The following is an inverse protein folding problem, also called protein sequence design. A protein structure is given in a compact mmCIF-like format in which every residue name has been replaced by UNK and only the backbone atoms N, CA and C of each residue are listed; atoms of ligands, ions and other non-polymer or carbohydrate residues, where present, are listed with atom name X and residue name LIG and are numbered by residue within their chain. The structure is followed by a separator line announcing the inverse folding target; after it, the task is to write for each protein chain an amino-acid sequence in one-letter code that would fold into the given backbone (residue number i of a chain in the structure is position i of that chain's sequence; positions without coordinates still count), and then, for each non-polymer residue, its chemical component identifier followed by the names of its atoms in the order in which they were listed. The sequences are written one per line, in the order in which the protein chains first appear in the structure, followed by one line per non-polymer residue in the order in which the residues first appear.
data_IF_301496261987
#
_entry.id   IF_301496261987
#
_cell.length_a   1.000
_cell.length_b   1.000
_cell.length_c   1.000
_cell.angle_alpha   90.00
_cell.angle_beta   90.00
_cell.angle_gamma   90.00
#
_symmetry.space_group_name_H-M   'P 1'
#
loop_
_entity.id
_entity.type
_entity.pdbx_description
1 polymer ?
#
# COMPACT_ATOMS: atom_id res chain seq x y z
N UNK A 1 -19.80 21.80 46.73
CA UNK A 1 -20.93 20.70 46.16
C UNK A 1 -21.21 21.68 45.34
N UNK A 2 -21.39 21.93 44.24
CA UNK A 2 -21.82 22.56 42.91
C UNK A 2 -22.49 21.58 41.61
N UNK A 3 -24.40 22.04 41.82
CA UNK A 3 -23.97 21.12 40.65
C UNK A 3 -24.83 21.97 39.55
N UNK A 4 -24.14 22.17 38.04
CA UNK A 4 -24.63 22.53 37.18
C UNK A 4 -25.30 21.67 36.27
N UNK A 5 -26.68 22.14 36.60
CA UNK A 5 -27.67 21.92 35.79
C UNK A 5 -27.58 22.52 34.47
N UNK A 6 -27.92 21.01 33.07
CA UNK A 6 -27.56 21.51 31.88
C UNK A 6 -29.12 21.46 31.42
N UNK A 7 -29.59 22.52 30.75
CA UNK A 7 -31.01 22.60 30.11
C UNK A 7 -30.75 21.91 28.45
N UNK A 8 -31.80 20.64 28.63
CA UNK A 8 -31.59 20.14 27.06
C UNK A 8 -32.83 21.24 26.01
N UNK A 9 -32.49 21.65 25.08
CA UNK A 9 -32.52 22.36 23.99
C UNK A 9 -32.79 21.80 22.80
N UNK A 10 -33.77 20.30 22.96
CA UNK A 10 -33.67 19.58 21.66
C UNK A 10 -35.12 20.51 20.22
N UNK A 11 -34.27 21.41 19.66
CA UNK A 11 -35.05 22.05 18.61
C UNK A 11 -34.63 20.62 17.74
N UNK A 12 -35.54 19.80 16.52
CA UNK A 12 -35.42 19.14 15.57
C UNK A 12 -34.78 19.53 14.28
N UNK A 13 -34.01 18.88 13.40
CA UNK A 13 -33.44 19.92 12.49
C UNK A 13 -34.58 20.18 11.05
N UNK A 14 -34.72 21.04 10.72
CA UNK A 14 -35.16 21.34 9.34
C UNK A 14 -35.70 20.57 8.18
N UNK A 15 -36.62 19.37 8.30
CA UNK A 15 -37.17 18.58 7.03
C UNK A 15 -36.66 19.20 5.84
N UNK A 16 -35.94 18.59 5.32
CA UNK A 16 -35.91 19.06 3.59
C UNK A 16 -36.55 18.18 2.72
N UNK A 17 -37.63 18.41 1.97
CA UNK A 17 -38.15 17.77 1.28
C UNK A 17 -37.86 17.41 -0.33
N UNK A 18 -36.99 16.93 -0.32
CA UNK A 18 -36.25 16.72 -1.86
C UNK A 18 -37.40 16.13 -2.55
N UNK A 19 -38.06 16.95 -3.07
CA UNK A 19 -38.81 16.41 -4.11
C UNK A 19 -37.94 16.46 -5.74
N UNK A 20 -37.74 14.85 -5.31
CA UNK A 20 -37.20 14.07 -6.73
C UNK A 20 -38.04 14.50 -8.13
N UNK A 21 -37.89 15.39 -8.95
CA UNK A 21 -38.18 15.08 -10.28
C UNK A 21 -37.77 14.55 -11.07
N UNK A 22 -38.97 13.87 -11.93
CA UNK A 22 -38.34 12.46 -12.62
C UNK A 22 -37.97 12.79 -13.96
N UNK A 23 -37.74 14.00 -14.25
CA UNK A 23 -37.30 14.18 -15.75
C UNK A 23 -35.48 14.42 -15.78
N UNK A 24 -35.19 13.52 -15.82
CA UNK A 24 -33.80 13.22 -16.27
C UNK A 24 -32.91 12.84 -16.83
N UNK A 25 -33.31 11.65 -17.89
CA UNK A 25 -33.02 10.49 -18.45
C UNK A 25 -33.45 10.15 -19.87
N UNK A 26 -33.02 11.83 -20.38
CA UNK A 26 -32.82 11.73 -22.47
C UNK A 26 -31.55 12.97 -22.71
N UNK A 27 -30.26 12.10 -22.13
CA UNK A 27 -29.45 13.03 -23.52
C UNK A 27 -27.95 11.92 -22.50
N UNK A 28 -27.89 10.44 -23.83
CA UNK A 28 -26.95 9.67 -23.36
C UNK A 28 -26.06 9.66 -24.78
N UNK A 29 -26.55 10.26 -25.76
CA UNK A 29 -25.94 10.15 -27.57
C UNK A 29 -25.26 10.87 -28.20
N UNK A 30 -25.56 11.91 -27.25
CA UNK A 30 -24.49 13.22 -27.85
C UNK A 30 -23.09 13.68 -27.69
N UNK A 31 -22.13 12.38 -27.62
CA UNK A 31 -21.12 13.08 -27.17
C UNK A 31 -19.78 12.72 -28.24
N UNK A 32 -20.50 11.86 -29.61
CA UNK A 32 -19.69 11.32 -30.83
C UNK A 32 -18.74 11.99 -31.54
N UNK A 33 -19.15 13.39 -31.39
CA UNK A 33 -19.23 14.20 -32.87
C UNK A 33 -17.94 15.15 -33.09
N UNK A 34 -17.70 15.66 -31.83
CA UNK A 34 -16.88 16.91 -31.77
C UNK A 34 -14.89 16.86 -32.57
N UNK A 35 -14.59 15.98 -32.58
CA UNK A 35 -13.09 16.02 -32.93
C UNK A 35 -12.01 15.91 -33.96
N UNK A 36 -11.43 16.96 -34.32
CA UNK A 36 -10.38 16.72 -35.29
C UNK A 36 -9.35 17.36 -34.96
N UNK A 37 -9.33 18.77 -34.48
CA UNK A 37 -7.94 19.46 -33.92
C UNK A 37 -8.33 19.55 -32.31
N UNK A 38 -8.92 20.03 -31.27
CA UNK A 38 -9.38 19.28 -30.03
C UNK A 38 -9.78 18.28 -29.33
N UNK A 39 -8.39 17.19 -29.61
CA UNK A 39 -8.67 15.84 -29.14
C UNK A 39 -8.14 15.83 -27.66
N UNK A 40 -6.79 16.06 -27.62
CA UNK A 40 -6.26 15.94 -26.13
C UNK A 40 -7.29 16.63 -25.17
N UNK A 41 -7.71 17.96 -25.22
CA UNK A 41 -8.58 18.37 -24.37
C UNK A 41 -10.08 17.90 -23.87
N UNK A 42 -10.61 17.64 -25.12
CA UNK A 42 -12.14 16.74 -24.97
C UNK A 42 -12.01 15.40 -24.21
N UNK A 43 -10.38 14.72 -24.58
CA UNK A 43 -10.18 13.26 -23.78
C UNK A 43 -10.12 13.64 -22.43
N UNK A 44 -8.95 14.59 -22.30
CA UNK A 44 -8.46 15.13 -20.95
C UNK A 44 -9.95 15.45 -19.63
N UNK A 45 -10.64 16.00 -20.29
CA UNK A 45 -11.79 16.42 -19.56
C UNK A 45 -12.96 15.50 -19.76
N UNK A 46 -13.20 14.33 -20.59
CA UNK A 46 -13.84 12.68 -20.02
C UNK A 46 -13.24 12.23 -19.10
N UNK A 47 -11.47 12.00 -19.14
CA UNK A 47 -10.75 11.34 -18.73
C UNK A 47 -11.07 11.89 -16.68
N UNK A 48 -10.92 13.22 -16.48
CA UNK A 48 -11.12 13.78 -15.40
C UNK A 48 -12.63 13.58 -14.95
N UNK A 49 -13.87 13.57 -16.01
CA UNK A 49 -15.27 12.81 -15.61
C UNK A 49 -15.39 11.50 -14.98
N UNK A 50 -14.77 10.74 -15.95
CA UNK A 50 -14.85 9.54 -15.37
C UNK A 50 -14.19 9.22 -13.56
N UNK A 51 -12.85 9.59 -13.52
CA UNK A 51 -12.54 9.41 -11.97
C UNK A 51 -13.02 10.69 -11.25
N UNK A 52 -13.76 11.62 -11.19
CA UNK A 52 -14.44 12.80 -10.52
C UNK A 52 -15.98 12.12 -10.26
N UNK A 53 -17.02 11.65 -11.37
CA UNK A 53 -18.01 11.53 -11.07
C UNK A 53 -18.63 10.00 -10.95
N UNK A 54 -19.31 9.87 -9.75
CA UNK A 54 -19.90 8.66 -9.30
C UNK A 54 -20.56 8.20 -10.68
N UNK A 55 -21.24 8.74 -11.27
CA UNK A 55 -22.82 8.57 -12.23
C UNK A 55 -21.57 7.62 -13.55
N UNK A 56 -20.56 7.36 -13.53
CA UNK A 56 -20.45 6.25 -14.62
C UNK A 56 -20.74 4.94 -13.80
N UNK A 57 -21.63 3.95 -14.58
CA UNK A 57 -21.30 2.89 -13.69
C UNK A 57 -20.59 1.49 -14.57
N UNK A 58 -20.14 0.59 -14.10
CA UNK A 58 -18.82 -0.16 -14.28
C UNK A 58 -18.73 -0.81 -15.96
N UNK A 59 -20.04 -0.86 -16.39
CA UNK A 59 -19.76 -1.22 -17.84
C UNK A 59 -19.88 -0.20 -18.90
N UNK A 60 -19.92 1.07 -18.38
CA UNK A 60 -19.91 2.36 -19.56
C UNK A 60 -18.39 2.66 -19.62
N UNK A 61 -17.51 2.33 -18.77
CA UNK A 61 -15.99 3.25 -18.21
C UNK A 61 -15.11 2.39 -19.51
N UNK A 62 -15.24 1.18 -19.24
CA UNK A 62 -14.02 0.42 -20.59
C UNK A 62 -14.64 1.08 -21.89
N UNK A 63 -15.82 1.45 -21.74
CA UNK A 63 -15.96 1.56 -23.98
C UNK A 63 -15.48 2.79 -23.87
N UNK A 64 -15.64 3.91 -22.99
CA UNK A 64 -15.55 5.14 -23.20
C UNK A 64 -13.99 5.32 -22.85
N UNK A 65 -13.05 4.51 -22.11
CA UNK A 65 -11.62 5.31 -22.17
C UNK A 65 -10.61 4.40 -23.22
N UNK A 66 -11.19 3.12 -24.46
CA UNK A 66 -11.27 2.54 -25.32
C UNK A 66 -11.37 4.02 -26.72
N UNK A 67 -12.54 4.26 -26.75
CA UNK A 67 -13.05 5.33 -27.15
C UNK A 67 -12.24 6.69 -27.26
N UNK A 68 -11.31 6.93 -26.08
CA UNK A 68 -10.57 7.93 -25.88
C UNK A 68 -8.67 7.25 -26.09
N UNK A 69 -8.49 6.25 -25.99
CA UNK A 69 -7.59 5.78 -26.42
C UNK A 69 -7.31 5.67 -28.09
N UNK A 70 -8.41 5.14 -28.49
CA UNK A 70 -8.94 5.44 -30.17
C UNK A 70 -8.52 7.04 -30.80
N UNK A 71 -8.95 7.88 -29.72
CA UNK A 71 -8.71 9.27 -30.12
C UNK A 71 -7.32 10.02 -30.21
N UNK A 72 -6.48 8.99 -29.60
CA UNK A 72 -4.57 9.35 -29.72
C UNK A 72 -3.91 8.11 -30.06
N UNK A 73 -2.80 8.54 -30.29
CA UNK A 73 -1.37 7.75 -30.56
C UNK A 73 -1.58 7.14 -29.16
N UNK A 74 -1.28 5.69 -29.41
CA UNK A 74 -1.00 4.73 -27.61
C UNK A 74 0.00 5.48 -26.82
N UNK A 75 1.20 6.13 -27.46
CA UNK A 75 2.16 6.56 -26.39
C UNK A 75 1.92 8.21 -26.04
N UNK A 76 0.97 8.59 -26.92
CA UNK A 76 0.72 10.24 -26.48
C UNK A 76 -0.81 9.59 -25.38
N UNK A 77 -1.23 8.79 -25.24
CA UNK A 77 -2.56 8.79 -24.49
C UNK A 77 -1.57 7.96 -23.14
N UNK A 78 -1.10 7.14 -23.38
CA UNK A 78 -0.16 6.67 -22.06
C UNK A 78 0.58 7.91 -21.24
N UNK A 79 1.11 8.39 -22.32
CA UNK A 79 1.59 10.22 -21.40
C UNK A 79 1.08 11.08 -21.16
N UNK A 80 -0.03 11.14 -21.46
CA UNK A 80 -1.36 11.69 -20.77
C UNK A 80 -2.04 11.03 -19.54
N UNK A 81 -2.25 10.14 -19.56
CA UNK A 81 -2.28 9.08 -18.06
C UNK A 81 -1.43 9.44 -16.74
N UNK A 82 -0.23 9.44 -17.48
CA UNK A 82 0.46 9.60 -16.31
C UNK A 82 1.72 10.85 -15.98
N UNK A 83 0.82 11.71 -16.92
CA UNK A 83 0.61 13.17 -16.52
C UNK A 83 0.17 13.67 -15.41
N UNK A 84 0.56 14.55 -14.56
CA UNK A 84 0.18 15.56 -13.64
C UNK A 84 -0.93 16.29 -14.20
N UNK A 85 -2.27 16.11 -14.64
CA UNK A 85 -3.08 17.34 -15.19
C UNK A 85 -4.15 17.51 -14.82
N UNK A 86 -4.74 16.51 -14.02
CA UNK A 86 -5.94 16.87 -13.00
C UNK A 86 -5.60 17.36 -11.94
N UNK A 87 -5.57 18.73 -11.54
CA UNK A 87 -5.37 18.74 -10.24
C UNK A 87 -3.97 19.03 -9.44
N UNK A 88 -3.09 18.81 -10.13
CA UNK A 88 -1.56 19.12 -10.17
C UNK A 88 -1.45 17.22 -9.67
N UNK A 89 -2.66 16.11 -9.84
CA UNK A 89 -2.42 14.76 -10.29
C UNK A 89 -2.67 14.09 -11.08
N UNK A 90 -1.93 12.95 -11.53
CA UNK A 90 -2.46 11.95 -12.20
C UNK A 90 -4.04 11.53 -12.53
N UNK A 91 -4.28 10.93 -13.71
CA UNK A 91 -5.74 10.75 -13.84
C UNK A 91 -5.53 9.15 -12.80
N UNK A 92 -4.74 8.44 -12.67
CA UNK A 92 -4.37 7.29 -12.33
C UNK A 92 -4.27 7.54 -10.16
N UNK A 93 -3.80 8.48 -10.05
CA UNK A 93 -3.88 9.07 -8.62
C UNK A 93 -5.47 9.00 -8.09
N UNK A 94 -6.04 10.39 -8.71
CA UNK A 94 -7.60 10.48 -8.71
C UNK A 94 -8.37 9.25 -8.89
N UNK A 95 -8.43 8.20 -9.92
CA UNK A 95 -9.06 7.23 -9.72
C UNK A 95 -8.85 6.22 -8.49
N UNK A 96 -7.63 5.99 -7.75
CA UNK A 96 -7.70 5.72 -6.29
C UNK A 96 -8.04 6.24 -5.15
N UNK A 97 -7.83 7.47 -5.28
CA UNK A 97 -8.69 8.19 -3.89
C UNK A 97 -9.72 8.67 -4.09
N UNK A 98 -10.63 8.56 -5.55
CA UNK A 98 -12.17 8.69 -5.74
C UNK A 98 -12.45 7.18 -6.03
N UNK A 99 -12.01 5.71 -5.35
CA UNK A 99 -12.09 4.36 -5.02
C UNK A 99 -12.84 4.28 -6.78
N UNK A 100 -12.22 4.47 -8.28
CA UNK A 100 -12.79 4.62 -9.11
C UNK A 100 -11.66 2.84 -9.85
N UNK A 101 -12.14 2.01 -9.15
CA UNK A 101 -11.31 1.01 -9.48
C UNK A 101 -11.62 0.37 -11.00
N UNK A 102 -12.82 0.58 -11.63
CA UNK A 102 -12.88 -0.25 -12.81
C UNK A 102 -11.76 0.99 -13.78
N UNK A 103 -12.54 1.90 -13.85
CA UNK A 103 -11.21 3.52 -14.44
C UNK A 103 -9.45 2.97 -14.57
N UNK A 104 -9.52 2.67 -13.04
CA UNK A 104 -7.70 2.54 -12.69
C UNK A 104 -7.63 1.20 -13.67
N UNK A 105 -8.11 0.04 -13.21
CA UNK A 105 -7.62 -1.05 -14.20
C UNK A 105 -7.26 -0.95 -15.77
N UNK A 106 -8.72 -0.55 -16.53
CA UNK A 106 -8.83 -0.14 -17.75
C UNK A 106 -7.95 0.91 -18.06
N UNK A 107 -6.83 2.03 -17.17
CA UNK A 107 -5.93 2.96 -17.55
C UNK A 107 -4.71 2.07 -17.60
N UNK A 108 -4.66 1.13 -16.92
CA UNK A 108 -3.27 0.44 -16.49
C UNK A 108 -2.79 -0.52 -17.72
N UNK A 109 -3.61 -0.91 -18.52
CA UNK A 109 -3.44 -1.79 -19.76
C UNK A 109 -2.77 -0.95 -20.74
N UNK A 110 -3.63 0.40 -20.93
CA UNK A 110 -2.34 1.70 -21.20
C UNK A 110 -1.21 2.21 -21.44
N UNK A 111 -0.61 1.15 -19.95
CA UNK A 111 0.90 2.19 -19.32
C UNK A 111 1.60 0.69 -19.28
N UNK A 112 2.64 0.71 -20.16
CA UNK A 112 3.66 -0.66 -20.23
C UNK A 112 4.36 -0.44 -19.04
N UNK A 113 4.93 0.84 -18.75
CA UNK A 113 5.73 0.99 -17.31
C UNK A 113 5.53 2.34 -17.06
N UNK A 114 4.85 2.76 -15.32
CA UNK A 114 4.91 3.42 -14.87
C UNK A 114 6.12 4.87 -15.12
N UNK A 115 6.59 5.94 -15.09
CA UNK A 115 7.35 6.75 -15.11
C UNK A 115 7.45 6.77 -13.65
N UNK A 116 8.60 7.55 -13.07
CA UNK A 116 8.86 7.37 -11.61
C UNK A 116 8.20 8.68 -10.77
N UNK A 117 7.81 9.62 -11.94
CA UNK A 117 6.80 10.58 -11.35
C UNK A 117 5.50 10.42 -10.98
N UNK A 118 4.93 9.41 -11.41
CA UNK A 118 3.78 8.48 -11.82
C UNK A 118 3.79 7.31 -10.33
N UNK A 119 4.68 6.84 -10.39
CA UNK A 119 4.38 5.79 -9.48
C UNK A 119 4.80 6.80 -7.91
N UNK A 120 5.47 7.73 -7.86
CA UNK A 120 5.47 8.39 -6.76
C UNK A 120 4.11 8.95 -6.13
N UNK A 121 3.17 9.52 -7.40
CA UNK A 121 1.69 10.09 -7.49
C UNK A 121 1.07 8.77 -7.12
N UNK A 122 1.03 7.83 -7.74
CA UNK A 122 0.35 6.65 -7.27
C UNK A 122 0.11 6.00 -5.71
N UNK A 123 1.76 6.31 -5.39
CA UNK A 123 1.99 5.71 -3.25
C UNK A 123 1.54 7.07 -2.87
N UNK A 124 1.29 8.39 -3.21
CA UNK A 124 0.70 9.26 -2.60
C UNK A 124 -1.03 8.74 -2.83
N UNK A 125 -1.53 8.34 -3.66
CA UNK A 125 -2.76 8.41 -4.16
C UNK A 125 -3.17 6.59 -2.50
N UNK A 126 -2.76 6.23 -2.81
CA UNK A 126 -2.66 4.92 -2.26
C UNK A 126 -2.41 4.86 -0.48
N UNK A 127 -1.60 6.19 0.23
CA UNK A 127 -2.07 6.69 1.25
C UNK A 127 -2.59 7.80 1.29
N UNK A 128 -2.78 8.31 0.82
CA UNK A 128 -4.35 9.13 0.43
C UNK A 128 -5.72 8.54 1.09
N UNK A 129 -6.08 7.39 0.56
CA UNK A 129 -7.42 6.55 0.39
C UNK A 129 -6.86 5.33 1.29
N UNK A 130 -5.96 5.28 2.13
CA UNK A 130 -5.20 4.24 2.72
C UNK A 130 -5.39 2.98 2.12
N UNK A 131 -5.17 2.77 0.84
CA UNK A 131 -5.64 1.61 0.00
C UNK A 131 -4.65 0.80 -0.54
N UNK A 132 -4.71 -0.24 0.41
CA UNK A 132 -2.95 -1.32 0.09
C UNK A 132 -3.32 -2.25 -1.11
N UNK A 133 -4.86 -2.80 -1.50
CA UNK A 133 -5.33 -3.63 -2.78
C UNK A 133 -4.64 -3.21 -4.07
N UNK A 134 -4.91 -1.58 -4.15
CA UNK A 134 -4.44 -0.77 -5.22
C UNK A 134 -2.89 -0.61 -5.17
N UNK A 135 -2.20 -0.53 -4.06
CA UNK A 135 -0.63 0.01 -3.95
C UNK A 135 0.26 -1.80 -4.56
N UNK A 136 -1.05 -2.96 -4.16
CA UNK A 136 -0.02 -4.16 -4.64
C UNK A 136 -0.15 -4.83 -6.06
N UNK A 137 -1.98 -4.07 -6.39
CA UNK A 137 -2.10 -4.07 -7.68
C UNK A 137 -1.50 -3.76 -8.53
N UNK A 138 -1.34 -2.49 -8.49
CA UNK A 138 -0.11 -1.86 -9.12
C UNK A 138 1.52 -2.13 -9.02
N UNK A 139 1.87 -2.72 -8.24
CA UNK A 139 3.22 -3.65 -8.06
C UNK A 139 3.64 -2.20 -7.61
N UNK A 140 3.80 -1.38 -6.79
CA UNK A 140 3.93 -0.25 -6.26
C UNK A 140 5.18 0.00 -5.41
N UNK A 141 5.62 -1.37 -4.40
CA UNK A 141 6.23 -1.87 -3.55
C UNK A 141 7.63 -2.22 -4.37
N UNK A 142 7.70 -2.58 -5.86
CA UNK A 142 8.69 -3.12 -6.45
C UNK A 142 9.33 -2.09 -7.00
N UNK A 143 9.50 -0.49 -7.01
CA UNK A 143 9.69 0.13 -7.67
C UNK A 143 11.35 0.53 -7.97
N UNK A 144 12.38 0.02 -6.82
CA UNK A 144 13.62 -0.51 -7.43
C UNK A 144 13.99 -1.41 -8.47
N UNK A 145 14.63 -1.27 -9.78
CA UNK A 145 14.62 -1.67 -11.07
C UNK A 145 15.71 -2.85 -10.91
N UNK A 146 16.18 -3.13 -9.75
CA UNK A 146 17.14 -3.60 -9.63
C UNK A 146 16.97 -5.13 -8.09
N UNK A 147 15.80 -5.08 -7.65
CA UNK A 147 15.48 -6.52 -7.07
C UNK A 147 16.04 -7.90 -7.56
N UNK A 148 17.23 -8.40 -6.83
CA UNK A 148 17.46 -9.50 -7.04
C UNK A 148 16.94 -10.49 -7.10
N UNK A 149 15.62 -10.10 -6.16
CA UNK A 149 14.46 -10.72 -5.68
C UNK A 149 13.36 -11.29 -6.80
N UNK A 150 13.06 -9.77 -7.26
CA UNK A 150 12.24 -10.15 -8.37
C UNK A 150 13.17 -10.70 -9.67
N UNK A 151 14.07 -10.76 -10.35
CA UNK A 151 14.64 -11.86 -11.13
C UNK A 151 14.76 -13.47 -10.42
N UNK A 152 14.78 -13.18 -9.56
CA UNK A 152 14.92 -14.72 -8.09
C UNK A 152 14.03 -15.17 -8.42
N UNK A 153 12.54 -14.32 -8.44
CA UNK A 153 11.46 -14.89 -8.16
C UNK A 153 10.44 -15.78 -9.69
N UNK A 154 10.89 -14.74 -10.73
CA UNK A 154 10.91 -15.48 -12.35
C UNK A 154 11.33 -16.49 -12.49
N UNK A 155 13.23 -16.33 -11.98
CA UNK A 155 13.60 -17.79 -12.37
C UNK A 155 13.04 -19.18 -11.58
N UNK A 156 12.36 -19.01 -10.08
CA UNK A 156 12.26 -19.72 -9.13
C UNK A 156 11.00 -20.08 -9.61
N UNK A 157 9.78 -19.48 -10.65
CA UNK A 157 8.79 -19.36 -10.78
C UNK A 157 7.91 -19.24 -9.86
N UNK A 158 8.06 -18.54 -8.49
CA UNK A 158 7.67 -18.01 -7.09
C UNK A 158 6.58 -17.16 -7.89
N UNK A 159 5.33 -17.25 -6.92
CA UNK A 159 4.79 -16.06 -7.16
C UNK A 159 4.93 -14.60 -6.41
N UNK A 160 3.72 -14.01 -6.68
CA UNK A 160 4.33 -12.76 -5.59
C UNK A 160 3.89 -13.32 -4.22
N UNK A 161 4.65 -12.57 -2.87
CA UNK A 161 4.10 -12.62 -1.61
C UNK A 161 2.98 -12.37 -1.21
N UNK A 162 1.97 -12.85 -0.51
CA UNK A 162 0.48 -12.35 -0.35
C UNK A 162 0.65 -11.79 1.11
N UNK A 163 0.10 -10.48 0.76
CA UNK A 163 0.21 -9.17 2.03
C UNK A 163 -1.09 -9.22 2.98
N UNK A 164 -1.98 -9.11 3.48
CA UNK A 164 -3.32 -8.82 3.95
C UNK A 164 -3.13 -7.64 5.05
N UNK A 165 -3.75 -6.44 4.66
CA UNK A 165 -3.45 -5.19 5.61
C UNK A 165 -4.91 -5.51 6.41
N UNK A 166 -5.03 -5.33 7.80
CA UNK A 166 -6.61 -5.62 8.45
C UNK A 166 -6.58 -4.42 9.25
N UNK A 167 -7.43 -3.35 9.34
CA UNK A 167 -7.62 -2.36 10.38
C UNK A 167 -8.36 -2.78 11.57
N UNK A 168 -7.61 -2.87 12.83
CA UNK A 168 -8.13 -3.39 14.14
C UNK A 168 -9.66 -2.81 14.36
N UNK A 169 -10.61 -3.13 14.87
CA UNK A 169 -11.63 -2.70 15.21
C UNK A 169 -11.79 -1.03 15.43
N UNK A 170 -12.66 -0.12 15.22
CA UNK A 170 -12.57 0.59 15.29
C UNK A 170 -13.77 1.12 16.75
N UNK A 171 -14.03 0.47 17.41
CA UNK A 171 -15.08 0.45 18.25
C UNK A 171 -14.63 1.04 19.01
N UNK A 172 -13.41 0.99 19.33
CA UNK A 172 -12.39 1.59 20.74
C UNK A 172 -11.64 2.60 20.41
N UNK A 173 -12.46 3.93 19.81
CA UNK A 173 -12.11 5.28 19.18
C UNK A 173 -10.90 5.56 19.99
N UNK A 174 -10.40 5.45 19.07
CA UNK A 174 -8.66 5.81 19.35
C UNK A 174 -7.87 5.11 19.15
N UNK A 175 -7.88 3.83 18.98
CA UNK A 175 -7.17 2.16 18.67
C UNK A 175 -6.69 2.78 17.06
N UNK A 176 -5.51 3.32 17.02
CA UNK A 176 -4.74 3.48 15.47
C UNK A 176 -4.32 1.81 15.60
N UNK A 177 -5.08 1.27 15.76
CA UNK A 177 -3.86 -0.67 15.63
C UNK A 177 -4.51 -1.13 14.19
N UNK A 178 -4.04 -1.87 14.00
CA UNK A 178 -3.78 -3.22 12.51
C UNK A 178 -3.08 -3.89 12.57
N UNK A 179 -2.88 -4.81 11.61
CA UNK A 179 -2.99 -6.07 11.35
C UNK A 179 -2.51 -6.53 10.14
N UNK A 180 -1.08 -7.03 9.96
CA UNK A 180 -0.64 -7.66 8.79
C UNK A 180 0.28 -8.71 8.48
N UNK A 181 -0.89 -9.57 8.04
CA UNK A 181 -0.44 -11.13 7.78
C UNK A 181 -0.05 -11.31 6.29
N UNK A 182 1.46 -11.44 7.02
CA UNK A 182 2.53 -11.96 5.17
C UNK A 182 2.47 -13.40 5.03
N UNK A 183 2.82 -14.06 3.61
CA UNK A 183 2.97 -15.17 3.30
C UNK A 183 4.28 -14.90 2.33
N UNK A 184 5.70 -15.43 2.86
CA UNK A 184 6.56 -15.35 1.72
C UNK A 184 6.78 -16.56 1.29
N UNK A 185 6.95 -16.62 -0.19
CA UNK A 185 6.89 -18.23 -0.67
C UNK A 185 8.38 -18.37 -0.86
N UNK A 186 8.88 -19.86 -0.28
CA UNK A 186 10.51 -19.87 -0.89
C UNK A 186 11.34 -19.52 -0.32
N UNK A 187 10.87 -18.75 1.17
CA UNK A 187 11.55 -17.38 1.61
C UNK A 187 12.70 -17.39 2.02
N UNK A 188 13.56 -19.27 2.19
CA UNK A 188 14.61 -18.97 2.88
C UNK A 188 15.84 -19.65 1.87
N UNK A 189 15.08 -20.01 0.33
CA UNK A 189 15.67 -20.07 -0.89
C UNK A 189 16.06 -17.92 -1.05
N UNK A 190 15.15 -17.86 -1.38
CA UNK A 190 15.06 -15.94 -1.74
C UNK A 190 16.12 -15.44 -1.00
N UNK A 191 15.74 -15.32 0.70
CA UNK A 191 17.04 -14.50 1.07
C UNK A 191 17.67 -15.31 1.01
N UNK A 192 18.29 -16.68 0.84
CA UNK A 192 20.06 -17.46 1.17
C UNK A 192 20.81 -16.81 -0.66
N UNK A 193 19.80 -16.44 -1.19
CA UNK A 193 20.44 -16.07 -2.79
C UNK A 193 20.31 -14.72 -3.25
N UNK A 194 19.06 -13.73 -2.79
CA UNK A 194 19.12 -12.54 -2.73
C UNK A 194 19.79 -11.49 -1.56
N UNK A 195 20.39 -12.17 -0.33
CA UNK A 195 20.46 -11.57 0.94
C UNK A 195 19.51 -11.15 1.41
N UNK A 196 18.51 -10.09 0.84
CA UNK A 196 17.74 -9.52 1.74
C UNK A 196 16.29 -9.57 0.93
N UNK A 197 15.47 -9.96 1.33
CA UNK A 197 13.97 -9.56 1.14
C UNK A 197 13.27 -8.28 1.83
N UNK A 198 12.32 -7.26 0.72
CA UNK A 198 11.67 -6.24 1.26
C UNK A 198 10.72 -6.39 0.83
N UNK A 199 9.48 -5.93 1.54
CA UNK A 199 7.92 -5.81 1.21
C UNK A 199 7.42 -4.79 1.67
N UNK A 200 6.67 -3.82 0.74
CA UNK A 200 6.11 -2.70 1.28
C UNK A 200 4.61 -2.64 1.95
N UNK A 201 4.13 -2.02 2.62
CA UNK A 201 2.47 -2.18 2.35
C UNK A 201 1.85 -0.77 3.34
N UNK A 202 0.56 -0.85 2.87
CA UNK A 202 -0.21 0.68 3.20
C UNK A 202 -0.98 0.06 4.19
N UNK A 203 -0.72 1.25 5.58
CA UNK A 203 -1.69 0.88 6.71
C UNK A 203 -1.63 2.39 7.13
N UNK A 204 -3.24 2.77 7.62
CA UNK A 204 -2.88 4.17 8.50
C UNK A 204 -2.91 5.20 7.75
N UNK A 205 -2.37 5.52 6.26
CA UNK A 205 -2.38 6.34 5.40
C UNK A 205 -0.38 6.99 5.51
N UNK A 206 -0.07 5.67 5.10
CA UNK A 206 1.37 5.10 5.30
C UNK A 206 1.71 3.68 4.60
N UNK A 207 3.49 4.07 3.85
CA UNK A 207 4.01 3.08 3.49
C UNK A 207 4.71 2.49 4.49
N UNK A 208 4.89 1.25 5.38
CA UNK A 208 5.38 0.67 6.03
C UNK A 208 6.23 -0.05 4.63
N UNK A 209 7.62 -0.42 5.57
CA UNK A 209 8.31 -1.55 4.71
C UNK A 209 8.94 -2.45 5.71
N UNK A 210 8.85 -3.72 5.68
CA UNK A 210 9.29 -4.72 5.96
C UNK A 210 10.63 -5.59 5.69
N UNK A 211 11.58 -5.63 6.35
CA UNK A 211 12.98 -6.44 5.48
C UNK A 211 13.21 -7.28 6.54
N UNK A 212 13.68 -7.94 5.66
CA UNK A 212 14.74 -9.43 6.36
C UNK A 212 15.59 -9.32 5.18
N UNK A 213 17.25 -9.75 6.01
CA UNK A 213 18.32 -9.88 5.28
C UNK A 213 19.36 -10.45 6.22
N UNK A 214 20.31 -10.92 5.35
CA UNK A 214 21.44 -12.14 6.02
C UNK A 214 22.58 -10.98 6.32
N UNK A 215 23.37 -11.22 7.49
CA UNK A 215 24.53 -10.82 7.13
C UNK A 215 25.59 -11.92 6.79
N UNK A 216 26.52 -11.43 6.06
CA UNK A 216 27.51 -12.83 5.11
C UNK A 216 28.28 -13.35 6.18
N UNK A 217 28.90 -12.08 6.98
CA UNK A 217 30.06 -12.51 7.75
C UNK A 217 29.51 -13.63 8.72
N UNK A 218 28.79 -13.73 9.75
CA UNK A 218 28.53 -14.23 10.52
C UNK A 218 27.01 -15.11 9.92
N UNK A 219 26.36 -15.24 8.73
CA UNK A 219 25.41 -16.25 8.64
C UNK A 219 23.82 -15.59 9.59
N UNK A 220 24.06 -14.78 10.60
CA UNK A 220 22.94 -14.63 11.26
C UNK A 220 21.83 -13.46 10.01
N UNK A 221 21.00 -14.13 10.71
CA UNK A 221 19.82 -12.78 9.55
C UNK A 221 18.97 -11.96 10.86
N UNK A 222 18.38 -10.70 10.02
CA UNK A 222 18.13 -9.28 10.85
C UNK A 222 16.37 -9.69 10.43
N UNK A 223 15.36 -8.68 10.99
CA UNK A 223 14.30 -8.55 10.50
C UNK A 223 14.42 -7.10 10.91
N UNK A 224 14.06 -5.85 9.73
CA UNK A 224 13.75 -4.40 9.85
C UNK A 224 12.48 -4.25 9.82
N UNK A 225 11.75 -3.15 10.58
CA UNK A 225 10.68 -2.40 10.53
C UNK A 225 10.54 -0.50 10.07
N UNK A 226 10.68 -0.37 8.79
CA UNK A 226 10.62 1.39 8.41
C UNK A 226 9.82 1.57 8.23
N UNK A 227 9.70 2.75 7.69
CA UNK A 227 8.44 3.24 6.76
C UNK A 227 9.16 4.10 5.66
N UNK A 228 8.41 4.09 4.48
CA UNK A 228 9.37 4.28 3.07
C UNK A 228 9.42 5.83 2.56
N UNK A 229 10.29 6.28 1.74
CA UNK A 229 10.64 7.55 1.47
C UNK A 229 9.48 8.63 1.50
N UNK A 230 7.96 8.50 0.92
CA UNK A 230 7.44 9.14 0.97
C UNK A 230 5.93 9.22 1.56
N UNK A 231 6.49 8.60 3.13
CA UNK A 231 5.68 8.90 4.43
C UNK A 231 6.00 9.29 5.76
N UNK A 232 4.95 9.98 6.33
CA UNK A 232 5.51 10.99 7.36
C UNK A 232 5.60 9.73 8.20
N UNK A 233 6.71 10.49 9.33
CA UNK A 233 7.33 10.19 10.91
C UNK A 233 6.07 9.49 11.47
N UNK A 234 6.64 8.88 12.44
CA UNK A 234 5.52 8.17 13.43
C UNK A 234 6.57 7.09 14.44
N UNK A 235 5.97 7.59 15.58
CA UNK A 235 6.29 6.64 16.80
C UNK A 235 5.68 5.39 16.70
N UNK A 236 6.04 3.51 15.97
CA UNK A 236 5.14 2.94 16.43
C UNK A 236 5.15 1.73 17.65
N UNK A 237 4.33 1.29 18.18
CA UNK A 237 4.86 -0.04 18.93
C UNK A 237 3.98 -1.45 17.58
N UNK A 238 5.18 -2.20 18.11
CA UNK A 238 4.73 -3.15 17.31
C UNK A 238 4.72 -4.29 17.62
N UNK A 239 4.02 -5.44 17.29
CA UNK A 239 5.18 -7.40 17.23
C UNK A 239 4.76 -7.81 16.28
N UNK A 240 5.89 -8.35 16.09
CA UNK A 240 6.09 -9.25 14.43
C UNK A 240 5.95 -10.74 15.39
N UNK A 241 5.21 -11.29 15.21
CA UNK A 241 5.25 -13.22 15.64
C UNK A 241 5.15 -13.71 14.02
N UNK A 242 6.09 -14.74 14.03
CA UNK A 242 6.98 -15.10 13.16
C UNK A 242 5.82 -16.95 13.59
N UNK A 243 5.34 -17.31 12.58
CA UNK A 243 4.95 -18.92 13.03
C UNK A 243 5.85 -19.69 12.31
N UNK A 244 5.55 -21.09 13.41
CA UNK A 244 6.64 -21.75 12.64
C UNK A 244 5.68 -23.37 12.37
N UNK A 245 6.40 -24.32 11.10
CA UNK A 245 5.55 -24.83 10.84
C UNK A 245 6.01 -25.99 11.38
N UNK A 246 4.91 -27.09 12.07
CA UNK A 246 4.69 -28.11 12.98
C UNK A 246 5.47 -29.40 11.50
N UNK A 247 6.97 -29.27 11.67
CA UNK A 247 7.76 -30.51 10.76
C UNK A 247 7.48 -32.21 12.38
N UNK A 248 7.68 -32.07 12.87
CA UNK A 248 7.69 -33.08 14.02
C UNK A 248 6.55 -33.57 14.42
N UNK A 249 5.98 -34.82 14.15
CA UNK A 249 5.03 -36.17 14.55
C UNK A 249 5.49 -36.38 15.67
N UNK A 250 4.77 -35.73 16.66
CA UNK A 250 4.52 -36.06 18.30
C UNK A 250 5.15 -34.96 19.33
N UNK A 251 5.13 -33.60 18.72
CA UNK A 251 5.52 -32.38 19.11
C UNK A 251 4.12 -31.59 19.29
N UNK A 252 3.11 -31.39 19.86
CA UNK A 252 1.85 -31.18 20.03
C UNK A 252 1.65 -29.42 20.26
N UNK A 253 2.66 -28.82 20.88
CA UNK A 253 2.59 -27.30 21.18
C UNK A 253 3.73 -26.78 20.84
N UNK A 254 3.82 -25.93 19.68
CA UNK A 254 4.82 -25.13 18.86
C UNK A 254 4.74 -23.82 19.77
N UNK A 255 5.52 -23.02 20.31
CA UNK A 255 5.47 -21.49 20.57
C UNK A 255 5.69 -21.00 19.08
N UNK A 256 4.91 -19.74 18.97
CA UNK A 256 5.39 -18.93 18.09
C UNK A 256 6.38 -17.66 18.48
N UNK A 257 7.35 -17.44 17.49
CA UNK A 257 8.13 -16.57 18.07
C UNK A 257 7.89 -15.07 17.94
N UNK A 258 7.62 -14.87 19.08
CA UNK A 258 7.18 -13.07 19.48
C UNK A 258 8.21 -12.01 19.10
N UNK A 259 8.31 -11.18 18.34
CA UNK A 259 9.66 -10.30 17.64
C UNK A 259 8.25 -8.88 18.90
N UNK A 260 9.04 -8.30 20.00
CA UNK A 260 8.37 -7.01 20.26
C UNK A 260 9.23 -6.05 20.21
N UNK A 261 8.60 -4.57 19.54
CA UNK A 261 8.92 -3.52 18.84
C UNK A 261 8.86 -2.85 19.79
N UNK A 262 9.14 -2.26 20.78
CA UNK A 262 8.83 -1.44 21.47
C UNK A 262 9.85 0.09 21.17
N UNK A 263 9.26 1.27 20.22
CA UNK A 263 10.14 1.96 19.89
C UNK A 263 9.54 3.09 20.81
N UNK A 264 11.01 3.49 21.43
CA UNK A 264 11.28 5.30 22.25
C UNK A 264 11.13 5.96 20.64
N UNK A 265 11.92 5.64 19.51
CA UNK A 265 12.17 6.46 18.57
C UNK A 265 11.24 6.61 17.47
N UNK A 266 11.46 7.64 16.77
CA UNK A 266 10.55 8.02 15.73
C UNK A 266 11.13 7.51 14.50
N UNK A 267 10.54 6.68 14.15
CA UNK A 267 10.66 6.65 12.51
C UNK A 267 10.50 7.51 11.67
N UNK A 268 11.20 8.06 10.63
CA UNK A 268 11.61 8.79 9.78
C UNK A 268 11.75 8.09 8.26
N UNK A 269 11.23 8.65 7.41
CA UNK A 269 10.88 8.49 6.39
C UNK A 269 12.27 7.80 5.23
N UNK A 270 12.55 7.41 4.92
CA UNK A 270 14.00 7.13 3.56
C UNK A 270 14.91 6.37 4.03
N UNK A 271 15.06 5.98 6.14
CA UNK A 271 16.04 5.46 6.26
C UNK A 271 16.71 4.03 5.69
N UNK A 272 17.85 4.77 4.80
CA UNK A 272 18.58 3.39 4.22
C UNK A 272 19.56 3.21 5.39
N UNK A 273 19.25 1.89 5.65
CA UNK A 273 19.94 1.32 6.47
C UNK A 273 21.62 0.66 5.63
N UNK A 274 22.66 1.66 6.02
CA UNK A 274 23.99 1.03 5.55
C UNK A 274 24.31 0.20 6.35
N UNK A 275 24.20 -1.04 6.47
CA UNK A 275 24.74 -2.22 7.19
C UNK A 275 26.25 -2.36 6.51
N UNK A 276 26.99 -2.06 7.84
CA UNK A 276 28.41 -1.87 7.59
C UNK A 276 29.41 -0.92 7.03
N UNK A 277 29.02 0.62 7.15
CA UNK A 277 29.88 1.31 7.19
C UNK A 277 29.59 2.70 8.20
N UNK A 278 30.58 3.03 9.26
CA UNK A 278 30.61 3.66 10.03
C UNK A 278 30.25 5.33 9.88
N UNK A 279 29.04 5.63 8.76
CA UNK A 279 29.10 6.78 8.02
C UNK A 279 27.90 7.62 9.15
N UNK A 280 27.82 8.67 9.69
CA UNK A 280 27.78 9.77 10.31
C UNK A 280 25.90 10.04 9.91
N UNK A 281 25.32 10.02 8.83
CA UNK A 281 23.97 10.35 7.78
C UNK A 281 23.00 9.18 7.74
N UNK A 282 22.56 8.36 8.69
CA UNK A 282 21.25 7.34 8.31
C UNK A 282 20.62 7.05 9.41
N UNK A 283 19.27 7.72 9.57
CA UNK A 283 18.16 7.40 10.43
C UNK A 283 16.89 6.82 10.07
N UNK A 284 16.15 6.49 10.60
CA UNK A 284 16.27 5.05 11.55
C UNK A 284 15.27 4.23 11.02
N UNK A 285 15.30 2.49 10.78
CA UNK A 285 15.01 1.89 10.48
C UNK A 285 15.19 0.97 11.83
N UNK A 286 14.20 0.57 12.86
CA UNK A 286 14.45 -0.18 13.55
C UNK A 286 14.76 -1.55 13.32
N UNK A 287 15.86 -1.90 13.68
CA UNK A 287 16.56 -3.26 13.22
C UNK A 287 16.52 -4.30 14.47
N UNK A 288 16.25 -5.63 14.32
CA UNK A 288 16.56 -6.57 15.23
C UNK A 288 17.88 -8.03 14.59
N UNK A 289 18.90 -8.00 15.48
CA UNK A 289 19.66 -9.04 14.57
C UNK A 289 18.72 -11.00 15.29
N UNK A 290 18.63 -11.34 14.65
CA UNK A 290 18.03 -12.66 15.07
C UNK A 290 19.22 -13.70 15.42
N UNK A 291 20.27 -13.01 16.62
CA UNK A 291 21.51 -13.12 16.26
C UNK A 291 21.85 -14.77 16.71
N UNK A 292 21.05 -15.64 17.38
CA UNK A 292 21.46 -16.88 17.50
C UNK A 292 20.27 -17.92 16.96
N UNK A 293 19.89 -17.24 15.89
CA UNK A 293 18.55 -18.63 15.38
C UNK A 293 19.41 -19.00 13.96
N UNK A 294 20.11 -20.28 13.81
CA UNK A 294 20.13 -20.70 12.59
C UNK A 294 19.30 -21.15 12.03
N UNK A 295 19.82 -21.19 9.97
CA UNK A 295 18.52 -20.98 9.51
C UNK A 295 19.46 -22.13 9.34
N UNK A 296 19.41 -23.46 10.30
CA UNK A 296 19.87 -24.65 9.60
C UNK A 296 18.77 -25.27 8.36
N UNK A 297 19.50 -26.12 7.48
CA UNK A 297 18.61 -26.85 6.55
C UNK A 297 17.15 -27.37 7.54
N UNK A 298 16.87 -27.46 8.22
CA UNK A 298 16.08 -28.22 8.89
C UNK A 298 15.11 -27.41 9.90
N UNK A 299 15.07 -26.15 9.73
CA UNK A 299 14.49 -24.76 10.27
C UNK A 299 12.96 -25.03 10.63
N UNK A 300 12.40 -25.37 11.67
CA UNK A 300 11.38 -25.06 12.08
C UNK A 300 10.09 -24.24 11.72
N UNK A 301 10.40 -23.16 10.54
CA UNK A 301 10.31 -21.80 10.30
C UNK A 301 9.61 -21.88 9.50
N UNK A 302 9.65 -22.46 8.10
CA UNK A 302 8.90 -22.61 7.30
C UNK A 302 8.29 -24.00 7.06
N UNK A 303 7.22 -23.99 6.24
CA UNK A 303 6.49 -24.89 5.68
C UNK A 303 7.92 -26.05 4.71
N UNK A 304 7.28 -27.49 4.67
CA UNK A 304 7.69 -27.92 3.72
C UNK A 304 8.09 -27.52 2.22
N UNK A 305 7.11 -26.44 1.54
CA UNK A 305 7.74 -25.67 0.55
C UNK A 305 8.73 -24.56 1.17
N UNK A 306 9.42 -24.27 1.65
CA UNK A 306 10.01 -23.27 1.95
C UNK A 306 9.28 -22.02 2.15
N UNK A 307 7.89 -21.65 2.35
CA UNK A 307 6.96 -20.54 2.76
C UNK A 307 6.79 -20.28 4.57
N UNK A 308 7.51 -19.34 5.00
CA UNK A 308 7.45 -18.28 6.33
C UNK A 308 6.30 -17.79 6.39
N UNK A 309 5.07 -17.96 7.08
CA UNK A 309 3.95 -17.04 7.84
C UNK A 309 4.32 -16.45 8.97
N UNK A 310 4.05 -15.13 8.85
CA UNK A 310 4.49 -13.85 9.64
C UNK A 310 2.71 -12.99 9.87
N UNK A 311 2.64 -12.30 11.48
CA UNK A 311 1.38 -11.41 11.58
C UNK A 311 2.29 -10.38 12.50
N UNK A 312 2.49 -8.99 12.07
CA UNK A 312 2.64 -7.92 12.82
C UNK A 312 1.28 -7.17 13.04
N UNK A 313 1.24 -7.50 14.30
CA UNK A 313 0.59 -6.30 15.23
C UNK A 313 1.30 -5.03 15.01
N UNK A 314 0.15 -3.86 14.60
CA UNK A 314 0.71 -2.22 14.77
C UNK A 314 0.03 -1.73 16.14
N UNK A 315 0.29 -0.82 16.58
CA UNK A 315 -0.09 0.15 17.27
C UNK A 315 0.52 1.83 17.16
N UNK A 316 -0.21 2.41 16.64
CA UNK A 316 0.50 3.80 16.65
C UNK A 316 -0.29 4.65 17.62
N UNK A 317 0.73 5.21 18.94
CA UNK A 317 0.45 6.07 19.34
C UNK A 317 -0.09 7.78 18.92
N UNK A 318 -1.36 7.73 19.39
CA UNK A 318 -1.62 9.65 18.76
C UNK A 318 -0.80 10.22 19.39
N UNK A 319 -0.18 11.78 18.48
CA UNK A 319 0.71 12.55 18.98
C UNK A 319 -0.19 12.79 20.21
N UNK A 320 0.51 13.12 20.96
CA UNK A 320 0.30 14.30 22.33
C UNK A 320 0.19 15.35 21.67
N UNK A 321 -1.00 16.31 22.05
CA UNK A 321 -0.54 18.09 21.50
C UNK A 321 0.23 18.15 22.16
N UNK A 322 1.69 19.23 22.06
CA UNK A 322 2.31 20.06 22.26
C UNK A 322 1.61 20.94 23.24
N UNK A 323 1.57 20.51 24.89
CA UNK A 323 1.33 21.56 25.48
C UNK A 323 1.97 22.97 24.78
N UNK A 324 1.27 24.40 24.88
CA UNK A 324 1.89 25.53 24.28
C UNK A 324 1.62 26.01 25.55
#
# INVERSE_FOLDING_TARGET
MATIAFNDSSDPPPSYDVSVSKDSIRSKQSVFSFIQSKHKASVLSLIHQIVSSPGFGVASVAPIIKSCAAALPAAKFSKLLQKRNIENHTALYWAIVNNRREALLEFVKFIPKFSRACSADLRLACMAANDHDSFMLLHLGDNDVDSKDRSLRRMLGCPLDDIQVREGDTLNVGSNIFFVHFVFRMFQKRLRTARKLEVEFVAQGRIWMLRFGMNMLTGDWFVELGISRDSSAVRPNAVLDIQANKLSPGSDIMQPLHLYMRTSHILLPGGVCKHYMTGPDTTPAVSWQLSDWPMHANTAYVDCNGTLTAELTMTIKPRYPRRG
#
